data_IF_735592236802
#
_entry.id   IF_735592236802
#
_cell.length_a   1.000
_cell.length_b   1.000
_cell.length_c   1.000
_cell.angle_alpha   90.00
_cell.angle_beta   90.00
_cell.angle_gamma   90.00
#
_symmetry.space_group_name_H-M   'P 1'
#
loop_
_entity.id
_entity.type
_entity.pdbx_description
1 polymer ?
#
# COMPACT_ATOMS: atom_id res chain seq x y z
N UNK A 1 -12.07 -19.86 -5.87
CA UNK A 1 -10.73 -19.09 -6.21
C UNK A 1 -9.87 -19.29 -5.63
N UNK A 2 -8.56 -19.51 -5.68
CA UNK A 2 -7.32 -20.15 -4.76
C UNK A 2 -6.89 -18.85 -4.71
N UNK A 3 -6.97 -18.16 -3.60
CA UNK A 3 -6.07 -16.80 -2.73
C UNK A 3 -4.34 -17.50 -3.08
N UNK A 4 -3.90 -15.96 -4.01
CA UNK A 4 -2.61 -16.49 -3.95
C UNK A 4 -1.75 -16.66 -2.76
N UNK A 5 -0.74 -17.83 -2.94
CA UNK A 5 0.33 -18.18 -2.07
C UNK A 5 0.74 -16.64 -1.11
N UNK A 6 1.09 -16.78 0.00
CA UNK A 6 1.69 -15.53 0.86
C UNK A 6 3.11 -15.85 0.35
N UNK A 7 3.31 -16.78 -0.17
CA UNK A 7 5.36 -16.52 -0.82
C UNK A 7 4.97 -15.29 -1.61
N UNK A 8 4.01 -14.83 -2.31
CA UNK A 8 4.05 -13.64 -3.65
C UNK A 8 4.88 -12.55 -3.05
N UNK A 9 4.07 -12.32 -2.49
CA UNK A 9 4.53 -10.88 -1.79
C UNK A 9 6.40 -10.35 -1.43
N UNK A 10 6.94 -11.57 -1.13
CA UNK A 10 7.79 -11.47 -0.77
C UNK A 10 9.08 -11.18 -1.85
N UNK A 11 8.49 -11.04 -3.37
CA UNK A 11 9.05 -10.55 -5.14
C UNK A 11 9.06 -8.67 -4.95
N UNK A 12 7.72 -8.89 -4.44
CA UNK A 12 7.64 -7.36 -4.61
C UNK A 12 8.76 -6.48 -3.58
N UNK A 13 7.90 -6.63 -2.28
CA UNK A 13 9.52 -6.26 -1.77
C UNK A 13 10.42 -6.03 -1.96
N UNK A 14 11.35 -6.71 -3.08
CA UNK A 14 12.55 -6.82 -3.52
C UNK A 14 12.68 -5.87 -4.52
N UNK A 15 11.89 -5.50 -5.58
CA UNK A 15 12.00 -5.19 -6.36
C UNK A 15 12.65 -3.48 -6.27
N UNK A 16 13.01 -2.75 -7.14
CA UNK A 16 13.45 -1.36 -7.38
C UNK A 16 12.72 -0.55 -7.29
N UNK A 17 11.55 -0.65 -8.46
CA UNK A 17 10.48 0.21 -8.47
C UNK A 17 9.17 -0.81 -8.08
N UNK A 18 8.06 -0.93 -7.09
CA UNK A 18 6.98 -1.36 -7.32
C UNK A 18 5.90 0.41 -7.47
N UNK A 19 5.10 -0.49 -8.59
CA UNK A 19 3.67 0.60 -8.93
C UNK A 19 2.71 0.35 -8.27
N UNK A 20 1.76 0.79 -7.12
CA UNK A 20 0.28 0.72 -7.30
C UNK A 20 0.26 1.63 -8.09
N UNK A 21 -0.69 1.10 -9.32
CA UNK A 21 -1.03 1.94 -10.47
C UNK A 21 -2.89 2.08 -9.61
N UNK A 22 -3.59 2.78 -9.96
CA UNK A 22 -5.43 3.46 -9.61
C UNK A 22 -5.89 3.32 -7.89
N UNK A 23 -4.48 4.02 -7.15
CA UNK A 23 -5.12 3.77 -6.00
C UNK A 23 -6.66 4.69 -5.45
N UNK A 24 -6.99 4.11 -4.67
CA UNK A 24 -8.49 4.42 -3.81
C UNK A 24 -9.57 4.50 -4.97
N UNK A 25 -9.27 3.42 -6.07
CA UNK A 25 -10.56 3.83 -6.68
C UNK A 25 -11.96 2.82 -6.16
N UNK A 26 -11.49 2.05 -5.51
CA UNK A 26 -12.77 1.96 -4.12
C UNK A 26 -11.88 1.98 -2.68
N UNK A 27 -13.01 1.86 -1.71
CA UNK A 27 -12.00 2.06 -0.28
C UNK A 27 -11.53 0.76 0.18
N UNK A 28 -10.33 0.53 0.79
CA UNK A 28 -9.48 -0.60 1.05
C UNK A 28 -10.51 -1.27 2.26
N UNK A 29 -10.60 -2.58 1.93
CA UNK A 29 -11.27 -3.42 3.55
C UNK A 29 -10.04 -3.56 4.05
N UNK A 30 -9.92 -4.18 5.64
CA UNK A 30 -9.45 -4.24 6.43
C UNK A 30 -7.84 -5.10 5.96
N UNK A 31 -8.08 -6.43 5.14
CA UNK A 31 -7.16 -7.48 4.92
C UNK A 31 -5.75 -6.36 3.64
N UNK A 32 -6.85 -5.32 3.23
CA UNK A 32 -5.61 -4.95 1.96
C UNK A 32 -4.77 -3.85 2.63
N UNK A 33 -5.57 -3.27 3.65
CA UNK A 33 -4.45 -2.31 4.27
C UNK A 33 -3.62 -2.72 5.05
N UNK A 34 -3.77 -4.14 5.56
CA UNK A 34 -2.98 -5.24 6.35
C UNK A 34 -1.91 -5.63 5.14
N UNK A 35 -2.12 -5.56 4.25
CA UNK A 35 -1.49 -6.03 2.88
C UNK A 35 -0.11 -5.13 2.54
N UNK A 36 -0.73 -4.23 2.48
CA UNK A 36 -0.03 -2.97 1.83
C UNK A 36 0.88 -2.20 3.09
N UNK A 37 0.40 -2.55 4.04
CA UNK A 37 1.18 -1.87 5.18
C UNK A 37 2.37 -2.93 5.44
N UNK A 38 2.11 -4.17 5.02
CA UNK A 38 2.86 -5.31 5.40
C UNK A 38 4.46 -4.87 4.30
N UNK A 39 3.96 -4.84 2.66
CA UNK A 39 4.89 -4.52 1.48
C UNK A 39 5.75 -2.97 1.61
N UNK A 40 4.94 -2.36 2.32
CA UNK A 40 5.29 -1.20 2.61
C UNK A 40 6.54 -0.34 3.72
N UNK A 41 6.42 -1.54 4.57
CA UNK A 41 7.35 -1.87 5.89
C UNK A 41 8.72 -2.47 5.32
N UNK A 42 8.37 -3.62 4.60
CA UNK A 42 9.99 -4.21 3.76
C UNK A 42 10.38 -3.27 3.09
N UNK A 43 9.50 -2.41 2.63
CA UNK A 43 10.19 -1.37 1.55
C UNK A 43 10.72 -0.23 1.94
N UNK A 44 10.17 0.47 3.27
CA UNK A 44 10.28 1.69 3.74
C UNK A 44 11.95 1.90 3.88
N UNK A 45 12.30 3.17 3.12
CA UNK A 45 13.83 3.89 3.14
C UNK A 45 14.90 2.71 2.84
N UNK A 46 14.02 1.36 1.87
CA UNK A 46 15.20 0.81 1.27
C UNK A 46 15.51 0.64 -0.31
N UNK A 47 13.70 0.96 -0.54
CA UNK A 47 13.41 0.61 -2.65
C UNK A 47 12.45 1.47 -3.08
N UNK A 48 12.15 2.57 -3.73
CA UNK A 48 11.01 3.24 -4.02
C UNK A 48 9.43 2.80 -4.55
N UNK A 49 9.21 3.82 -3.90
CA UNK A 49 7.93 3.38 -4.45
C UNK A 49 6.84 4.13 -4.85
N UNK A 50 5.78 3.67 -6.22
CA UNK A 50 5.10 5.02 -6.70
C UNK A 50 3.72 4.54 -6.88
N UNK A 51 2.72 5.26 -6.39
CA UNK A 51 1.60 5.26 -6.58
C UNK A 51 1.09 6.36 -7.63
N UNK A 52 -0.14 5.74 -8.05
CA UNK A 52 -0.88 6.79 -9.63
C UNK A 52 -2.61 6.69 -8.62
N UNK A 53 -3.12 8.03 -8.40
CA UNK A 53 -4.20 7.98 -8.35
C UNK A 53 -4.87 8.72 -8.87
N UNK A 54 -6.25 9.09 -9.20
CA UNK A 54 -7.29 9.92 -9.12
C UNK A 54 -7.71 10.86 -8.39
N UNK A 55 -7.60 10.59 -7.00
CA UNK A 55 -8.05 11.26 -5.93
C UNK A 55 -6.80 11.99 -5.37
N UNK A 56 -7.05 13.19 -4.71
CA UNK A 56 -6.37 14.06 -4.22
C UNK A 56 -5.57 13.37 -2.95
N UNK A 57 -4.46 13.61 -2.58
CA UNK A 57 -3.87 12.98 -1.62
C UNK A 57 -4.10 13.25 -0.23
N UNK A 58 -4.72 14.11 0.34
CA UNK A 58 -5.65 14.42 1.21
C UNK A 58 -7.25 13.77 2.00
N UNK A 59 -7.15 12.86 0.48
CA UNK A 59 -8.59 12.11 0.84
C UNK A 59 -7.77 10.50 1.29
N UNK A 60 -7.05 10.00 1.10
CA UNK A 60 -6.00 8.99 0.98
C UNK A 60 -6.35 8.19 2.62
N UNK A 61 -6.33 8.97 3.60
CA UNK A 61 -6.66 8.68 4.58
C UNK A 61 -8.24 7.92 4.69
N UNK A 62 -9.39 8.77 4.41
CA UNK A 62 -10.85 8.27 3.99
C UNK A 62 -10.55 6.62 3.42
N UNK A 63 -10.44 6.90 2.32
CA UNK A 63 -10.17 5.91 1.45
C UNK A 63 -9.13 4.25 2.08
N UNK A 64 -8.32 4.52 3.01
CA UNK A 64 -7.82 3.24 3.85
C UNK A 64 -8.83 2.74 4.86
N UNK A 65 -9.92 3.75 5.46
CA UNK A 65 -10.71 3.63 6.10
C UNK A 65 -10.12 3.72 7.21
N UNK A 66 -9.31 2.25 8.05
CA UNK A 66 -9.01 2.39 9.50
C UNK A 66 -7.98 3.26 9.77
N UNK A 67 -8.43 4.62 10.87
CA UNK A 67 -7.59 5.15 10.96
C UNK A 67 -6.14 5.17 11.44
N UNK A 68 -5.78 4.26 12.12
CA UNK A 68 -4.36 3.72 12.27
C UNK A 68 -4.11 3.01 11.33
N UNK A 69 -4.34 2.35 10.38
CA UNK A 69 -3.54 1.54 9.55
C UNK A 69 -2.84 2.34 8.40
N UNK A 70 -4.15 3.68 7.83
CA UNK A 70 -4.28 4.49 7.40
C UNK A 70 -2.77 5.68 7.77
N UNK A 71 -2.49 5.76 9.21
CA UNK A 71 -1.42 6.70 9.59
C UNK A 71 -0.61 6.00 9.10
N UNK A 72 -0.39 4.49 9.78
CA UNK A 72 1.02 3.69 9.23
C UNK A 72 1.11 4.13 7.74
N UNK A 73 0.21 3.49 6.83
CA UNK A 73 0.57 3.82 5.27
C UNK A 73 1.31 5.17 4.88
N UNK A 74 0.55 5.98 5.10
CA UNK A 74 0.56 7.36 4.72
C UNK A 74 2.34 7.67 4.93
N UNK A 75 2.52 7.76 6.80
CA UNK A 75 3.66 7.83 7.14
C UNK A 75 4.84 7.45 6.11
N UNK A 76 4.59 5.82 5.67
CA UNK A 76 5.80 5.35 4.83
C UNK A 76 5.61 5.65 3.76
N UNK A 77 4.52 6.15 3.24
CA UNK A 77 4.23 6.62 0.91
C UNK A 77 5.17 8.48 1.35
N UNK A 78 4.87 9.05 2.41
CA UNK A 78 5.19 10.40 2.60
C UNK A 78 6.75 11.13 2.88
N UNK A 79 7.11 10.26 3.91
CA UNK A 79 8.48 10.11 4.79
C UNK A 79 9.50 9.03 4.04
#
# INVERSE_FOLDING_TARGET
>A
MSRPDPSSHASYAKTDLLVFDDWGLTPFNQEQSHDILEILEDRHRLRSTLITSQFPVDTWHELIGDPTLADAILDRLVH
#
